data_IF_901462834821
#
_entry.id   IF_901462834821
#
_cell.length_a   1.000
_cell.length_b   1.000
_cell.length_c   1.000
_cell.angle_alpha   90.00
_cell.angle_beta   90.00
_cell.angle_gamma   90.00
#
_symmetry.space_group_name_H-M   'P 1'
#
loop_
_entity.id
_entity.type
_entity.pdbx_description
1 polymer ?
#
# COMPACT_ATOMS: atom_id res chain seq x y z
N UNK A 1 6.75 37.79 5.21
CA UNK A 1 7.39 38.17 4.18
C UNK A 1 8.28 39.47 4.27
N UNK A 2 9.50 39.21 3.78
CA UNK A 2 10.50 40.40 4.54
C UNK A 2 10.79 40.55 2.82
N UNK A 3 11.13 42.25 2.97
CA UNK A 3 11.16 43.10 1.83
C UNK A 3 12.58 43.45 1.71
N UNK A 4 13.29 43.47 0.64
CA UNK A 4 14.48 43.42 0.04
C UNK A 4 14.76 45.11 0.04
N UNK A 5 15.69 46.28 0.95
CA UNK A 5 15.74 46.98 0.37
C UNK A 5 16.62 47.49 -0.84
N UNK A 6 16.17 48.11 -1.73
CA UNK A 6 16.33 48.68 -3.05
C UNK A 6 17.28 49.45 -3.09
N UNK A 7 18.42 49.87 -1.53
CA UNK A 7 19.60 50.55 -2.07
C UNK A 7 20.33 50.09 -1.21
N UNK A 8 20.51 49.52 0.06
CA UNK A 8 21.41 48.42 1.07
C UNK A 8 21.20 47.19 0.84
N UNK A 9 20.55 46.74 -0.11
CA UNK A 9 20.17 45.27 -0.37
C UNK A 9 19.37 44.34 1.17
N UNK A 10 19.09 45.17 2.19
CA UNK A 10 18.90 44.63 3.56
C UNK A 10 17.44 43.94 3.72
N UNK A 11 17.66 42.85 4.59
CA UNK A 11 16.32 42.21 4.78
C UNK A 11 15.63 42.92 5.62
N UNK A 12 14.14 43.41 5.43
CA UNK A 12 13.45 44.22 6.41
C UNK A 12 12.20 43.21 6.70
N UNK A 13 11.58 43.69 7.66
CA UNK A 13 10.10 42.82 7.98
C UNK A 13 8.99 43.32 7.16
N UNK A 14 8.11 42.98 7.10
CA UNK A 14 6.95 43.81 5.79
C UNK A 14 6.43 45.04 6.78
N UNK A 15 6.31 44.97 7.79
CA UNK A 15 5.39 46.00 9.16
C UNK A 15 6.55 47.12 8.76
N UNK A 16 7.95 47.31 9.14
CA UNK A 16 8.64 48.79 9.05
C UNK A 16 8.43 49.29 7.45
N UNK A 17 8.00 50.44 7.45
CA UNK A 17 8.20 51.42 6.49
C UNK A 17 9.21 52.06 5.68
N UNK A 18 10.56 51.78 6.50
CA UNK A 18 11.88 52.44 6.57
C UNK A 18 12.75 51.14 6.75
N UNK A 19 13.84 51.38 6.33
CA UNK A 19 14.54 50.20 5.99
C UNK A 19 15.56 50.54 7.41
N UNK A 20 15.96 49.58 8.24
CA UNK A 20 16.16 49.45 9.65
C UNK A 20 17.82 49.85 9.25
N UNK A 21 18.52 49.38 8.57
CA UNK A 21 19.95 49.66 7.99
C UNK A 21 20.10 51.34 7.70
N UNK A 22 19.45 51.72 6.77
CA UNK A 22 19.90 53.03 6.28
C UNK A 22 19.00 54.04 6.15
N UNK A 23 17.77 53.95 7.12
CA UNK A 23 16.37 54.71 6.47
C UNK A 23 15.65 54.61 5.63
N UNK A 24 16.07 54.46 4.31
CA UNK A 24 15.39 54.80 3.35
C UNK A 24 13.88 53.49 2.95
N UNK A 25 12.96 55.01 2.81
CA UNK A 25 11.95 53.97 2.36
C UNK A 25 11.28 53.14 1.62
N UNK A 26 10.40 52.56 2.44
CA UNK A 26 9.79 50.93 1.47
C UNK A 26 9.46 51.50 0.50
N UNK A 27 9.62 51.19 -1.38
CA UNK A 27 8.88 51.81 -2.54
C UNK A 27 8.18 50.58 -2.61
N UNK A 28 7.07 51.31 -3.27
CA UNK A 28 5.79 50.35 -3.92
C UNK A 28 6.26 49.26 -4.57
N UNK A 29 7.91 49.16 -4.86
CA UNK A 29 7.76 47.74 -5.77
C UNK A 29 9.16 46.67 -5.06
N UNK A 30 9.18 46.84 -3.46
CA UNK A 30 9.89 46.51 -2.68
C UNK A 30 9.91 44.84 -3.16
N UNK A 31 11.14 44.49 -3.50
CA UNK A 31 11.22 43.00 -4.14
C UNK A 31 11.00 41.89 -2.81
N UNK A 32 10.33 41.27 -2.67
CA UNK A 32 10.12 40.43 -1.38
C UNK A 32 10.70 39.26 -1.73
N UNK A 33 11.80 38.87 -0.32
CA UNK A 33 12.42 37.50 -0.22
C UNK A 33 10.93 36.45 -0.06
N UNK A 34 10.72 35.39 -1.41
CA UNK A 34 10.10 34.43 -1.28
C UNK A 34 10.12 33.12 0.45
N UNK A 35 9.60 33.27 0.66
CA UNK A 35 9.35 32.97 1.87
C UNK A 35 10.29 31.51 2.01
N UNK A 36 11.23 30.92 2.40
CA UNK A 36 12.31 30.13 2.21
C UNK A 36 11.23 28.67 2.84
N UNK A 37 11.20 27.57 1.17
CA UNK A 37 10.88 26.53 1.45
C UNK A 37 10.90 25.92 2.78
N UNK A 38 10.22 24.68 3.10
CA UNK A 38 10.74 24.05 3.87
C UNK A 38 11.67 23.07 4.20
N UNK A 39 12.17 22.91 2.80
CA UNK A 39 13.74 22.34 2.83
C UNK A 39 15.08 23.72 2.91
N UNK A 40 14.79 24.76 2.88
CA UNK A 40 15.67 25.77 3.09
C UNK A 40 15.78 25.74 4.46
N UNK A 41 14.38 26.00 5.37
CA UNK A 41 14.52 25.81 7.36
C UNK A 41 15.38 24.26 7.38
N UNK A 42 15.05 23.38 7.19
CA UNK A 42 15.59 21.94 7.31
C UNK A 42 17.59 22.14 7.03
N UNK A 43 18.11 22.34 5.62
CA UNK A 43 18.85 22.64 5.69
C UNK A 43 19.79 23.90 6.44
N UNK A 44 18.64 24.86 7.67
CA UNK A 44 19.46 25.80 8.56
C UNK A 44 19.53 25.30 9.56
N UNK A 45 19.30 23.48 10.07
CA UNK A 45 19.26 23.12 11.23
C UNK A 45 21.05 22.80 11.92
N UNK A 46 20.85 23.17 12.89
CA UNK A 46 22.23 23.47 13.06
C UNK A 46 22.60 21.67 13.17
N UNK A 47 24.00 21.05 13.24
CA UNK A 47 24.29 19.65 13.56
C UNK A 47 23.37 18.64 14.38
N UNK A 48 22.68 19.20 15.67
CA UNK A 48 22.12 18.36 16.39
C UNK A 48 20.72 18.36 15.64
N UNK A 49 20.28 18.73 14.64
CA UNK A 49 18.81 18.81 13.86
C UNK A 49 19.06 17.60 12.93
N UNK A 50 20.46 17.86 11.80
CA UNK A 50 20.59 16.72 11.32
C UNK A 50 20.72 15.20 12.21
N UNK A 51 21.52 15.27 13.22
CA UNK A 51 21.40 13.58 13.76
C UNK A 51 19.84 13.44 14.34
N UNK A 52 19.05 13.99 14.63
CA UNK A 52 17.94 13.93 14.66
C UNK A 52 17.00 13.37 13.87
N UNK A 53 17.12 14.10 12.44
CA UNK A 53 16.50 13.76 11.25
C UNK A 53 17.52 12.20 10.59
N UNK A 54 18.21 12.17 10.78
CA UNK A 54 19.62 10.81 10.51
C UNK A 54 18.71 9.71 11.67
N UNK A 55 18.57 9.75 12.80
CA UNK A 55 18.17 8.79 13.94
C UNK A 55 16.62 8.82 13.38
N UNK A 56 15.42 9.55 12.81
CA UNK A 56 14.25 9.30 13.02
C UNK A 56 14.02 8.52 11.47
N UNK A 57 15.20 8.98 10.57
CA UNK A 57 15.50 8.32 9.05
C UNK A 57 15.94 6.52 9.27
N UNK A 58 16.54 6.24 10.41
CA UNK A 58 16.87 5.56 10.80
C UNK A 58 15.70 4.55 11.34
N UNK A 59 15.18 4.81 12.17
CA UNK A 59 14.07 4.41 12.70
C UNK A 59 12.66 4.29 11.95
N UNK A 60 12.32 5.40 11.18
CA UNK A 60 11.55 4.97 10.16
C UNK A 60 12.12 3.74 8.96
N UNK A 61 12.94 3.57 8.46
CA UNK A 61 14.05 2.31 8.07
C UNK A 61 13.41 0.96 8.50
N UNK A 62 13.87 1.18 9.62
CA UNK A 62 13.59 -0.26 11.00
C UNK A 62 11.85 -0.72 11.25
N UNK A 63 11.21 -0.08 11.70
CA UNK A 63 10.02 0.33 12.08
C UNK A 63 9.16 0.22 10.87
N UNK A 64 9.32 0.71 9.56
CA UNK A 64 8.54 0.37 8.04
C UNK A 64 8.20 -1.44 7.91
N UNK A 65 9.57 -1.93 7.66
CA UNK A 65 9.27 -3.12 7.58
C UNK A 65 8.28 -3.74 8.90
N UNK A 66 8.91 -4.11 10.07
CA UNK A 66 7.84 -4.40 11.18
C UNK A 66 6.23 -3.97 11.23
N UNK A 67 5.77 -2.61 11.14
CA UNK A 67 4.67 -2.27 11.04
C UNK A 67 3.92 -2.78 10.15
N UNK A 68 4.41 -3.00 8.71
CA UNK A 68 4.18 -3.64 7.37
C UNK A 68 3.63 -5.01 7.79
N UNK A 69 4.43 -5.83 8.11
CA UNK A 69 4.11 -7.19 8.53
C UNK A 69 2.96 -7.46 9.84
N UNK A 70 2.68 -6.39 10.56
CA UNK A 70 2.01 -6.15 12.06
C UNK A 70 0.52 -6.12 11.15
N UNK A 71 0.55 -4.55 9.68
CA UNK A 71 -0.38 -4.41 9.45
C UNK A 71 -1.11 -5.49 8.17
N UNK A 72 0.07 -6.18 7.53
CA UNK A 72 -0.56 -7.99 6.88
C UNK A 72 -1.33 -8.92 7.65
N UNK A 73 -0.78 -8.99 8.95
CA UNK A 73 -1.09 -10.25 10.02
C UNK A 73 -2.89 -9.48 10.55
N UNK A 74 -3.22 -8.31 10.56
CA UNK A 74 -4.39 -8.32 11.35
C UNK A 74 -5.13 -7.15 10.72
N UNK A 75 -4.51 -6.93 9.42
CA UNK A 75 -5.94 -5.90 8.57
C UNK A 75 -6.33 -7.09 7.52
N UNK A 76 -7.74 -7.03 8.01
CA UNK A 76 -8.37 -8.14 6.92
C UNK A 76 -8.42 -7.06 5.29
N UNK A 77 -7.82 -7.81 4.41
CA UNK A 77 -7.93 -7.71 3.26
C UNK A 77 -6.92 -5.96 2.75
N UNK A 78 -5.76 -5.54 4.15
CA UNK A 78 -4.78 -5.33 3.48
C UNK A 78 -3.84 -5.88 2.44
N UNK A 79 -3.78 -7.20 2.40
CA UNK A 79 -2.57 -7.90 1.65
C UNK A 79 -3.54 -7.87 0.74
N UNK A 80 -4.74 -8.23 0.69
CA UNK A 80 -5.71 -7.76 -1.06
C UNK A 80 -5.72 -6.74 -1.55
N UNK A 81 -5.30 -5.66 -0.90
CA UNK A 81 -5.47 -4.25 -1.53
C UNK A 81 -4.11 -4.45 -2.15
N UNK A 82 -2.70 -4.36 -1.51
CA UNK A 82 -1.30 -4.23 -2.07
C UNK A 82 -1.55 -4.97 -3.40
N UNK A 83 -1.39 -6.68 -3.15
CA UNK A 83 -2.14 -7.54 -4.36
C UNK A 83 -2.53 -6.64 -5.51
N UNK A 84 -3.48 -6.30 -5.35
CA UNK A 84 -5.03 -5.70 -6.09
C UNK A 84 -3.73 -4.38 -7.20
N UNK A 85 -3.65 -3.30 -6.49
CA UNK A 85 -2.51 -2.30 -6.94
C UNK A 85 -1.15 -3.12 -7.75
N UNK A 86 -0.97 -3.89 -6.97
CA UNK A 86 0.80 -4.50 -7.23
C UNK A 86 0.63 -4.81 -8.79
N UNK A 87 -0.44 -6.03 -8.83
CA UNK A 87 -1.40 -6.57 -9.98
C UNK A 87 -1.74 -6.05 -10.54
N UNK A 88 -2.33 -4.89 -10.46
CA UNK A 88 -2.53 -3.57 -11.98
C UNK A 88 -1.31 -3.56 -12.58
N UNK A 89 -0.80 -2.95 -11.99
CA UNK A 89 0.31 -2.65 -12.25
C UNK A 89 1.74 -3.51 -12.87
N UNK A 90 1.44 -4.30 -12.48
CA UNK A 90 2.41 -6.11 -13.48
C UNK A 90 1.67 -6.46 -14.40
N UNK A 91 -0.32 -6.40 -14.25
CA UNK A 91 -0.69 -6.81 -15.60
C UNK A 91 -0.46 -5.45 -16.82
N UNK A 92 -0.58 -4.45 -16.56
CA UNK A 92 0.08 -3.16 -17.32
C UNK A 92 1.70 -3.54 -17.83
N UNK A 93 2.17 -4.08 -17.49
CA UNK A 93 3.76 -5.15 -17.68
C UNK A 93 3.33 -5.59 -18.65
N UNK A 94 2.95 -7.15 -18.03
CA UNK A 94 2.37 -8.50 -19.09
C UNK A 94 1.84 -7.58 -20.43
N UNK A 95 0.92 -7.11 -20.46
CA UNK A 95 0.04 -6.87 -21.30
C UNK A 95 1.19 -5.92 -22.51
N UNK A 96 1.84 -5.11 -21.91
CA UNK A 96 3.19 -4.39 -23.00
C UNK A 96 4.42 -5.03 -23.01
N UNK A 97 4.08 -5.98 -22.61
CA UNK A 97 5.50 -6.89 -22.81
C UNK A 97 5.61 -7.49 -24.28
N UNK A 98 7.21 -7.28 -24.93
CA UNK A 98 7.27 -8.13 -26.49
C UNK A 98 7.01 -9.45 -26.37
N UNK A 99 6.95 -10.21 -25.47
CA UNK A 99 7.12 -11.43 -25.11
C UNK A 99 5.87 -12.17 -25.76
N UNK A 100 4.60 -11.54 -25.33
CA UNK A 100 3.13 -11.47 -25.96
C UNK A 100 2.73 -13.06 -24.82
N UNK A 101 2.13 -13.66 -25.41
CA UNK A 101 1.30 -14.40 -24.58
C UNK A 101 2.28 -15.03 -23.05
N UNK A 102 3.34 -15.65 -23.07
CA UNK A 102 4.26 -16.29 -22.14
C UNK A 102 4.15 -15.25 -20.92
N UNK A 103 4.32 -13.88 -21.46
CA UNK A 103 4.40 -12.84 -20.46
C UNK A 103 3.40 -12.95 -18.79
N UNK A 104 1.77 -13.25 -20.54
CA UNK A 104 0.71 -13.19 -19.84
C UNK A 104 0.19 -13.83 -19.26
N UNK A 105 0.67 -15.42 -19.52
CA UNK A 105 0.85 -17.00 -18.27
C UNK A 105 1.99 -16.63 -17.47
N UNK A 106 2.56 -16.19 -17.37
CA UNK A 106 3.81 -15.83 -16.00
C UNK A 106 3.34 -15.23 -15.13
N UNK A 107 2.67 -13.82 -15.48
CA UNK A 107 1.83 -12.66 -14.64
C UNK A 107 0.67 -13.51 -13.39
N UNK A 108 -0.28 -14.51 -14.49
CA UNK A 108 -1.31 -15.27 -13.67
C UNK A 108 -0.69 -16.06 -13.09
N UNK A 109 0.37 -16.99 -13.08
CA UNK A 109 1.38 -17.80 -12.13
C UNK A 109 1.26 -17.44 -11.08
N UNK A 110 2.28 -16.00 -11.53
CA UNK A 110 2.67 -15.63 -10.63
C UNK A 110 2.17 -14.88 -9.52
N UNK A 111 1.08 -13.72 -9.99
CA UNK A 111 0.09 -13.24 -9.21
C UNK A 111 -1.09 -14.26 -8.05
N UNK A 112 -1.09 -15.40 -8.93
CA UNK A 112 -1.48 -16.44 -7.91
C UNK A 112 -0.89 -17.28 -7.34
N UNK A 113 -0.28 -17.49 -7.39
CA UNK A 113 0.81 -18.06 -6.36
C UNK A 113 0.95 -17.17 -5.23
N UNK A 114 1.32 -15.91 -5.80
CA UNK A 114 1.74 -14.33 -4.76
C UNK A 114 0.60 -14.29 -3.59
N UNK A 115 -0.68 -14.70 -4.31
CA UNK A 115 -2.52 -13.98 -3.68
C UNK A 115 -2.12 -15.01 -2.74
N UNK A 116 -2.39 -16.30 -2.80
CA UNK A 116 -2.19 -17.47 -2.06
C UNK A 116 -1.31 -17.38 -0.80
N UNK A 117 -0.18 -16.84 -1.34
CA UNK A 117 1.22 -17.07 -0.16
C UNK A 117 0.68 -15.84 1.23
N UNK A 118 0.53 -14.53 0.24
CA UNK A 118 0.56 -13.61 1.17
C UNK A 118 -0.53 -13.02 2.09
N UNK A 119 -1.91 -13.30 1.12
CA UNK A 119 -3.40 -13.11 2.25
C UNK A 119 -3.76 -14.83 2.56
N UNK A 120 -3.41 -14.76 4.11
CA UNK A 120 -3.64 -15.92 3.96
C UNK A 120 -4.75 -15.56 5.58
N UNK A 121 -5.02 -14.54 5.83
CA UNK A 121 -6.32 -13.75 6.35
C UNK A 121 -7.33 -14.02 5.81
N UNK A 122 -7.13 -13.36 4.63
CA UNK A 122 -8.31 -13.44 3.32
C UNK A 122 -8.84 -11.58 3.72
N UNK A 123 -10.05 -11.88 3.36
CA UNK A 123 -11.06 -10.70 3.26
C UNK A 123 -12.63 -11.67 3.38
N UNK A 124 -13.17 -10.91 4.34
CA UNK A 124 -15.24 -11.03 4.28
C UNK A 124 -15.21 -11.92 2.79
N UNK A 125 -14.84 -11.05 1.88
CA UNK A 125 -15.59 -11.58 0.49
C UNK A 125 -15.11 -12.33 -0.31
N UNK A 126 -13.17 -12.71 -0.12
CA UNK A 126 -12.94 -13.96 -0.62
C UNK A 126 -12.96 -14.89 0.31
N UNK A 127 -13.77 -14.79 1.20
CA UNK A 127 -13.84 -16.06 2.20
C UNK A 127 -15.21 -16.43 1.91
N UNK A 128 -16.14 -15.84 1.05
CA UNK A 128 -17.84 -16.03 0.80
C UNK A 128 -17.91 -17.59 -0.17
N UNK A 129 -16.96 -17.59 -1.08
CA UNK A 129 -17.15 -18.78 -1.96
C UNK A 129 -16.90 -20.25 -0.95
N UNK A 130 -16.05 -20.10 0.02
CA UNK A 130 -15.71 -21.20 0.97
C UNK A 130 -16.86 -21.47 1.39
N UNK A 131 -18.13 -20.97 1.99
CA UNK A 131 -19.47 -21.51 2.03
C UNK A 131 -20.24 -22.37 1.63
N UNK A 132 -19.94 -22.51 -0.07
CA UNK A 132 -20.65 -23.36 -0.41
C UNK A 132 -20.14 -24.78 -0.16
N UNK A 133 -18.63 -25.12 0.48
CA UNK A 133 -19.04 -26.15 0.75
C UNK A 133 -19.00 -26.83 1.40
N UNK A 134 -20.18 -26.03 2.74
CA UNK A 134 -20.66 -26.44 3.92
C UNK A 134 -22.14 -26.80 3.49
N UNK A 135 -22.55 -28.23 4.30
CA UNK A 135 -24.03 -28.89 3.67
C UNK A 135 -25.15 -28.07 4.25
N UNK A 136 -26.16 -28.34 3.53
CA UNK A 136 -27.62 -27.79 3.89
C UNK A 136 -28.29 -27.63 5.67
N UNK A 137 -28.18 -26.75 5.91
CA UNK A 137 -28.39 -26.07 7.32
C UNK A 137 -27.09 -26.24 8.10
N UNK A 138 -26.02 -25.93 8.05
CA UNK A 138 -25.12 -25.69 8.36
C UNK A 138 -24.79 -23.91 8.04
N UNK A 139 -23.52 -23.54 8.91
CA UNK A 139 -22.95 -21.98 8.79
C UNK A 139 -21.16 -22.41 8.65
N UNK A 140 -21.05 -21.55 7.84
CA UNK A 140 -19.69 -21.60 8.07
C UNK A 140 -19.14 -20.19 9.27
N UNK A 141 -18.43 -20.94 9.88
CA UNK A 141 -17.82 -20.71 11.04
C UNK A 141 -16.59 -20.51 10.78
N UNK A 142 -15.31 -19.09 11.29
CA UNK A 142 -13.99 -18.84 11.06
C UNK A 142 -13.53 -18.81 11.73
N UNK A 143 -12.49 -19.67 12.13
CA UNK A 143 -11.34 -19.50 13.54
C UNK A 143 -9.80 -19.66 13.07
N UNK A 144 -9.55 -18.69 14.02
CA UNK A 144 -7.87 -18.56 14.40
C UNK A 144 -7.29 -19.72 15.05
N UNK A 145 -6.51 -20.73 13.74
CA UNK A 145 -6.08 -21.67 15.15
C UNK A 145 -4.64 -21.14 15.24
N UNK A 146 -4.44 -20.91 16.47
CA UNK A 146 -2.67 -20.42 16.78
C UNK A 146 -1.70 -21.67 17.69
N UNK A 147 -1.39 -22.11 16.58
CA UNK A 147 -0.05 -23.27 17.59
C UNK A 147 0.89 -22.56 17.41
N UNK A 148 1.65 -23.36 18.52
CA UNK A 148 3.46 -23.32 18.70
C UNK A 148 4.10 -24.47 18.32
N UNK A 149 4.49 -24.98 17.34
CA UNK A 149 5.05 -26.03 16.97
C UNK A 149 6.95 -25.66 17.40
N UNK A 150 7.25 -24.84 18.13
CA UNK A 150 8.72 -24.44 18.52
C UNK A 150 8.40 -23.74 19.06
N UNK A 151 9.50 -23.62 19.82
CA UNK A 151 9.71 -22.52 21.39
C UNK A 151 9.99 -21.08 20.72
N UNK A 152 9.45 -20.19 20.88
CA UNK A 152 9.36 -19.08 20.14
C UNK A 152 8.83 -18.57 18.77
N UNK A 153 8.45 -19.59 17.81
CA UNK A 153 7.54 -19.51 17.02
C UNK A 153 5.91 -19.61 17.48
N UNK A 154 4.82 -18.68 17.09
CA UNK A 154 3.60 -18.59 16.59
C UNK A 154 3.01 -18.87 15.51
N UNK A 155 2.33 -20.01 15.05
CA UNK A 155 1.98 -19.89 13.29
C UNK A 155 0.41 -19.58 14.01
N UNK A 156 -0.28 -18.87 12.89
CA UNK A 156 -1.67 -18.34 12.73
C UNK A 156 -2.02 -19.09 11.74
N UNK A 157 -3.01 -20.02 11.62
CA UNK A 157 -3.84 -20.51 10.42
C UNK A 157 -5.24 -20.25 10.74
N UNK A 158 -5.70 -19.62 9.27
CA UNK A 158 -6.94 -19.78 9.67
C UNK A 158 -7.88 -21.33 9.32
N UNK A 159 -8.34 -21.68 10.49
CA UNK A 159 -9.42 -22.73 10.14
C UNK A 159 -11.08 -22.31 9.55
N UNK A 160 -11.54 -22.97 9.12
CA UNK A 160 -13.12 -23.10 8.34
C UNK A 160 -13.51 -24.24 8.58
N UNK A 161 -14.66 -23.85 9.65
CA UNK A 161 -15.71 -25.30 10.52
C UNK A 161 -17.33 -24.83 9.54
N UNK A 162 -17.74 -26.10 9.71
CA UNK A 162 -19.16 -25.79 9.33
C UNK A 162 -19.86 -26.11 10.68
N UNK A 163 -20.79 -25.33 10.98
CA UNK A 163 -21.21 -25.58 12.32
C UNK A 163 -22.96 -25.69 12.39
N UNK A 164 -23.60 -26.38 12.85
CA UNK A 164 -25.35 -26.83 12.93
C UNK A 164 -25.94 -25.45 13.79
N UNK A 165 -27.27 -25.76 13.95
CA UNK A 165 -27.69 -24.86 14.90
C UNK A 165 -27.22 -24.43 16.51
N UNK A 166 -26.69 -25.67 16.87
CA UNK A 166 -26.68 -25.59 18.36
C UNK A 166 -25.26 -25.40 18.28
N UNK A 167 -24.20 -24.95 17.10
CA UNK A 167 -22.68 -24.75 16.99
C UNK A 167 -21.98 -25.65 17.36
N UNK A 168 -22.71 -26.85 16.94
CA UNK A 168 -21.35 -27.72 17.13
C UNK A 168 -20.84 -28.12 16.00
N UNK A 169 -19.33 -28.39 16.00
CA UNK A 169 -18.89 -28.31 14.67
C UNK A 169 -19.31 -29.90 14.14
N UNK A 170 -19.84 -29.45 12.49
CA UNK A 170 -20.78 -30.57 11.49
C UNK A 170 -19.03 -31.11 11.04
N UNK A 171 -18.62 -30.29 10.41
CA UNK A 171 -17.32 -30.24 9.71
C UNK A 171 -16.54 -29.50 9.08
N UNK A 172 -15.03 -29.91 9.21
CA UNK A 172 -14.06 -29.03 8.96
C UNK A 172 -13.52 -28.94 7.46
N UNK A 173 -13.14 -28.02 6.77
CA UNK A 173 -13.14 -27.89 5.71
C UNK A 173 -11.24 -27.83 5.59
N UNK A 174 -11.11 -28.92 4.40
CA UNK A 174 -9.85 -28.87 4.28
C UNK A 174 -9.13 -27.86 3.97
N UNK A 175 -7.39 -27.30 4.63
CA UNK A 175 -6.63 -26.47 3.91
C UNK A 175 -6.83 -26.65 2.31
N UNK A 176 -6.40 -27.66 1.58
CA UNK A 176 -6.02 -28.00 0.37
C UNK A 176 -7.50 -26.80 -0.21
N UNK A 177 -8.92 -27.60 -0.03
CA UNK A 177 -10.10 -27.31 -0.66
C UNK A 177 -9.83 -25.26 -0.69
N UNK A 178 -9.67 -25.39 0.83
CA UNK A 178 -8.89 -23.42 0.72
C UNK A 178 -8.46 -23.05 -0.14
N UNK A 179 -6.91 -23.69 -0.28
CA UNK A 179 -6.10 -23.25 -0.83
C UNK A 179 -6.63 -23.07 -2.79
N UNK A 180 -6.98 -24.47 -3.09
CA UNK A 180 -7.58 -24.16 -4.31
C UNK A 180 -8.87 -23.49 -4.48
N UNK A 181 -9.68 -23.13 -3.43
CA UNK A 181 -10.73 -21.84 -4.17
C UNK A 181 -9.72 -20.70 -4.12
N UNK A 182 -8.58 -20.38 -3.23
CA UNK A 182 -8.33 -19.21 -3.36
C UNK A 182 -7.33 -19.03 -4.23
N UNK A 183 -6.76 -20.01 -4.90
CA UNK A 183 -6.34 -20.33 -6.23
C UNK A 183 -6.66 -19.52 -7.16
N UNK A 184 -7.69 -20.49 -7.37
CA UNK A 184 -8.56 -20.15 -8.56
C UNK A 184 -9.13 -18.79 -8.40
N UNK A 185 -9.58 -18.47 -7.27
CA UNK A 185 -9.95 -16.53 -7.00
C UNK A 185 -8.69 -15.56 -7.92
N UNK A 186 -7.59 -15.91 -7.41
CA UNK A 186 -6.50 -14.59 -7.71
C UNK A 186 -6.03 -15.08 -9.59
N UNK A 187 -6.47 -16.79 -9.91
CA UNK A 187 -6.62 -16.68 -11.12
C UNK A 187 -7.32 -15.73 -11.68
N UNK A 188 -8.77 -15.95 -11.46
CA UNK A 188 -9.80 -14.94 -11.93
C UNK A 188 -9.48 -13.64 -11.84
N UNK A 189 -8.94 -13.29 -11.18
CA UNK A 189 -8.64 -11.42 -10.71
C UNK A 189 -7.39 -11.14 -11.46
N UNK A 190 -6.36 -12.35 -11.42
CA UNK A 190 -5.56 -11.92 -12.52
C UNK A 190 -6.15 -11.75 -14.30
N UNK A 191 -6.82 -12.36 -14.50
CA UNK A 191 -7.63 -12.21 -15.81
C UNK A 191 -7.90 -11.47 -16.24
N UNK A 192 -9.41 -10.78 -14.74
CA UNK A 192 -9.54 -9.89 -15.30
C UNK A 192 -8.54 -8.46 -14.96
N UNK A 193 -7.73 -8.23 -14.34
CA UNK A 193 -6.54 -7.55 -14.40
C UNK A 193 -5.96 -7.36 -15.71
N UNK A 194 -5.48 -8.43 -16.14
CA UNK A 194 -5.43 -8.42 -17.79
C UNK A 194 -6.12 -7.78 -18.58
N UNK A 195 -7.50 -8.34 -18.84
CA UNK A 195 -8.42 -7.94 -19.61
C UNK A 195 -9.25 -6.35 -19.07
N UNK A 196 -9.02 -5.64 -18.41
CA UNK A 196 -9.28 -4.47 -18.00
C UNK A 196 -7.75 -4.11 -18.85
N UNK A 197 -6.59 -3.99 -18.84
CA UNK A 197 -5.00 -3.46 -19.16
C UNK A 197 -5.47 -3.37 -20.46
N UNK A 198 -5.67 -4.51 -21.14
CA UNK A 198 -5.73 -4.60 -22.74
C UNK A 198 -7.01 -3.75 -23.02
N UNK A 199 -8.17 -3.41 -22.82
CA UNK A 199 -8.94 -2.72 -22.79
C UNK A 199 -8.52 -1.59 -22.82
N UNK A 200 -8.12 -0.98 -21.58
CA UNK A 200 -7.13 0.49 -21.39
C UNK A 200 -6.71 0.83 -22.53
N UNK A 201 -5.39 -0.17 -23.02
CA UNK A 201 -4.53 -0.13 -23.97
C UNK A 201 -5.18 0.72 -25.46
N UNK A 202 -6.23 -0.44 -25.48
CA UNK A 202 -6.77 -0.24 -26.80
C UNK A 202 -7.36 0.73 -27.13
N UNK A 203 -7.75 1.23 -25.74
CA UNK A 203 -8.55 2.51 -25.91
C UNK A 203 -7.42 3.57 -26.14
N UNK A 204 -6.62 3.67 -25.59
CA UNK A 204 -5.29 5.03 -25.74
C UNK A 204 -4.67 4.82 -27.40
N UNK A 205 -4.82 3.65 -27.79
CA UNK A 205 -4.36 3.45 -29.15
C UNK A 205 -5.34 3.92 -30.26
N UNK A 206 -7.01 4.50 -30.14
CA UNK A 206 -8.24 5.00 -30.93
C UNK A 206 -7.93 6.23 -30.82
N UNK A 207 -6.90 6.57 -29.47
CA UNK A 207 -6.98 8.18 -29.25
C UNK A 207 -6.23 8.61 -29.78
N UNK A 208 -4.91 8.17 -30.20
CA UNK A 208 -3.69 8.50 -30.49
C UNK A 208 -3.32 8.35 -31.67
N UNK A 209 -4.74 7.62 -32.67
CA UNK A 209 -4.45 7.62 -34.20
C UNK A 209 -5.66 8.37 -34.54
#
# INVERSE_FOLDING_TARGET
>A
MKWICHHCGYKNPPELPNCAQCGNAKGENARTAAPGGIFQKILKLGTFGWVLIFLAGLATVILTPILFIIAISHLEGFASILLLLGGFWGAKSAVNSGFGPPAKAVFIVFFSVMGLAIDQPGNYLYNYPIRFLCPSGTSLTRSVDVTHPLPGRTDMTQSFSCVNAQNAEAERISLTQVLGIRFLEYVLIAWILLSVQKLRLERKKVKSG
#
